data_IF_013240226407
#
_entry.id   IF_013240226407
#
_cell.length_a   1.000
_cell.length_b   1.000
_cell.length_c   1.000
_cell.angle_alpha   90.00
_cell.angle_beta   90.00
_cell.angle_gamma   90.00
#
_symmetry.space_group_name_H-M   'P 1'
#
loop_
_entity.id
_entity.type
_entity.pdbx_description
1 polymer ?
#
# COMPACT_ATOMS: atom_id res chain seq x y z
N UNK A 1 -9.30 -0.91 11.32
CA UNK A 1 -10.31 -1.95 10.57
C UNK A 1 -10.23 -1.60 9.11
N UNK A 2 -10.11 -2.33 7.80
CA UNK A 2 -10.39 -2.13 6.98
C UNK A 2 -11.62 -2.58 6.46
N UNK A 3 -12.58 -1.81 5.85
CA UNK A 3 -14.31 -1.63 6.00
C UNK A 3 -14.04 -1.61 4.02
N UNK A 4 -15.03 -2.65 3.34
CA UNK A 4 -15.84 -2.51 2.08
C UNK A 4 -17.27 -2.42 2.40
N UNK A 5 -17.72 -1.21 1.36
CA UNK A 5 -19.18 -0.66 1.38
C UNK A 5 -19.67 -1.29 -0.04
N UNK A 6 -20.91 -1.14 0.19
CA UNK A 6 -22.00 -1.39 -1.47
C UNK A 6 -22.77 0.34 -1.65
N UNK A 7 -22.03 0.79 -2.36
CA UNK A 7 -23.04 2.18 -2.45
C UNK A 7 -24.55 2.06 -3.80
N UNK A 8 -25.62 1.97 -3.09
CA UNK A 8 -26.53 1.51 -3.98
C UNK A 8 -26.79 2.48 -5.00
N UNK A 9 -27.68 2.57 -6.11
CA UNK A 9 -27.98 3.51 -6.89
C UNK A 9 -28.74 5.03 -6.35
N UNK A 10 -29.66 4.51 -5.41
CA UNK A 10 -30.37 5.41 -4.53
C UNK A 10 -29.89 6.13 -3.88
N UNK A 11 -28.46 5.26 -3.13
CA UNK A 11 -27.77 5.89 -1.90
C UNK A 11 -27.48 7.52 -2.02
N UNK A 12 -28.09 8.55 -1.11
CA UNK A 12 -27.65 10.03 -1.10
C UNK A 12 -26.12 9.71 -0.59
N UNK A 13 -25.41 10.54 -1.85
CA UNK A 13 -24.37 10.92 -2.28
C UNK A 13 -23.74 12.50 -2.11
N UNK A 14 -23.22 12.88 -0.55
CA UNK A 14 -22.56 14.23 -1.01
C UNK A 14 -21.48 14.69 -0.75
N UNK A 15 -20.85 15.79 -1.75
CA UNK A 15 -19.17 16.45 -1.50
C UNK A 15 -19.73 17.52 -1.17
N UNK A 16 -18.61 17.87 -0.08
CA UNK A 16 -18.73 19.16 0.53
C UNK A 16 -20.17 19.98 0.76
N UNK A 17 -21.02 19.00 1.51
CA UNK A 17 -22.73 19.44 1.66
C UNK A 17 -23.33 19.44 0.05
N UNK A 18 -22.69 19.25 -0.91
CA UNK A 18 -23.89 19.38 -2.09
C UNK A 18 -24.16 17.90 -2.73
N UNK A 19 -25.01 17.79 -2.69
CA UNK A 19 -25.88 16.51 -3.96
C UNK A 19 -24.82 16.08 -4.72
N UNK A 20 -24.27 14.98 -4.66
CA UNK A 20 -23.23 14.86 -5.63
C UNK A 20 -23.63 12.94 -6.21
N UNK A 21 -23.29 12.42 -6.80
CA UNK A 21 -23.47 10.92 -7.15
C UNK A 21 -22.01 10.45 -6.31
N UNK A 22 -21.84 9.15 -7.00
CA UNK A 22 -21.00 8.68 -6.45
C UNK A 22 -19.93 8.25 -6.39
N UNK A 23 -19.61 8.54 -8.58
CA UNK A 23 -18.88 9.11 -9.12
C UNK A 23 -17.83 10.59 -8.86
N UNK A 24 -18.49 11.42 -7.85
CA UNK A 24 -17.73 12.72 -7.23
C UNK A 24 -17.07 12.14 -6.14
N UNK A 25 -17.05 11.11 -5.89
CA UNK A 25 -15.74 10.57 -4.79
C UNK A 25 -14.75 10.47 -5.69
N UNK A 26 -13.52 10.87 -5.10
CA UNK A 26 -12.16 10.49 -5.59
C UNK A 26 -11.56 9.72 -4.02
N UNK A 27 -10.47 9.11 -4.59
CA UNK A 27 -9.65 8.29 -3.32
C UNK A 27 -9.25 9.05 -2.89
N UNK A 28 -8.13 9.05 -1.63
CA UNK A 28 -7.92 9.69 -0.52
C UNK A 28 -8.75 11.12 0.34
N UNK A 29 -10.15 11.00 -0.13
CA UNK A 29 -11.08 11.72 0.40
C UNK A 29 -11.96 11.06 1.48
N UNK A 30 -11.83 11.85 3.10
CA UNK A 30 -12.36 11.61 4.02
C UNK A 30 -14.26 11.42 3.88
N UNK A 31 -14.54 10.44 4.36
CA UNK A 31 -16.37 10.17 3.84
C UNK A 31 -16.58 9.90 5.50
N UNK A 32 -17.33 10.06 5.75
CA UNK A 32 -18.38 10.02 6.54
C UNK A 32 -19.80 8.82 6.51
N UNK A 33 -19.88 7.57 6.77
CA UNK A 33 -20.78 6.57 6.11
C UNK A 33 -21.83 6.37 7.39
N UNK A 34 -23.11 6.86 6.73
CA UNK A 34 -24.31 6.34 7.69
C UNK A 34 -25.06 4.61 6.93
N UNK A 35 -24.78 3.48 8.11
CA UNK A 35 -25.54 2.38 7.45
C UNK A 35 -26.42 1.94 8.50
N UNK A 36 -27.10 0.75 8.64
CA UNK A 36 -27.68 0.09 9.51
C UNK A 36 -27.19 -0.32 10.66
N UNK A 37 -25.59 -0.49 11.02
CA UNK A 37 -25.00 -0.83 12.21
C UNK A 37 -24.71 -2.36 12.03
N UNK A 38 -25.27 -2.91 10.67
CA UNK A 38 -24.54 -3.95 10.65
C UNK A 38 -23.28 -4.20 10.13
N UNK A 39 -22.22 -5.24 10.33
CA UNK A 39 -20.83 -5.85 10.20
C UNK A 39 -20.70 -7.28 9.93
N UNK A 40 -20.45 -7.25 8.66
CA UNK A 40 -20.11 -8.63 8.49
C UNK A 40 -18.94 -8.84 8.95
N UNK A 41 -18.63 -10.41 9.31
CA UNK A 41 -17.33 -10.72 9.77
C UNK A 41 -16.15 -11.26 8.69
N UNK A 42 -15.62 -10.58 7.46
CA UNK A 42 -15.10 -10.91 6.59
C UNK A 42 -13.69 -9.83 6.75
N UNK A 43 -12.74 -10.25 5.89
CA UNK A 43 -11.69 -9.09 5.94
C UNK A 43 -11.23 -8.55 4.33
N UNK A 44 -11.58 -7.97 3.85
CA UNK A 44 -12.16 -6.48 4.73
C UNK A 44 -12.91 -7.34 5.21
N UNK A 45 -13.71 -6.10 6.46
CA UNK A 45 -14.78 -6.12 7.02
C UNK A 45 -16.24 -5.78 6.46
N UNK A 46 -17.48 -6.08 5.98
CA UNK A 46 -18.38 -5.89 5.23
C UNK A 46 -19.32 -4.69 5.91
N UNK A 47 -19.44 -3.35 5.16
CA UNK A 47 -20.77 -2.60 6.04
C UNK A 47 -21.73 -3.52 5.37
N UNK A 48 -22.58 -3.41 6.46
CA UNK A 48 -24.24 -3.61 5.77
C UNK A 48 -24.74 -2.78 5.17
N UNK A 49 -26.12 -2.36 4.93
CA UNK A 49 -26.69 -1.25 3.94
C UNK A 49 -26.53 0.31 4.61
N UNK A 50 -25.86 0.71 3.40
CA UNK A 50 -25.31 1.85 3.42
C UNK A 50 -26.56 2.91 3.19
N UNK A 51 -26.78 4.00 4.23
CA UNK A 51 -28.01 5.17 4.13
C UNK A 51 -27.81 6.32 3.30
N UNK A 52 -26.83 6.59 3.63
CA UNK A 52 -26.22 8.12 3.01
C UNK A 52 -23.97 7.99 3.53
N UNK A 53 -23.75 8.86 2.54
CA UNK A 53 -22.10 9.37 2.11
C UNK A 53 -21.90 10.41 2.49
N UNK A 54 -20.97 11.52 2.87
CA UNK A 54 -21.12 12.37 3.02
C UNK A 54 -19.31 12.50 2.73
N UNK A 55 -18.78 13.30 1.66
CA UNK A 55 -17.32 13.52 1.68
C UNK A 55 -16.59 14.87 1.97
N UNK A 56 -15.57 15.13 2.05
CA UNK A 56 -14.51 16.23 2.44
C UNK A 56 -13.54 16.34 1.58
N UNK A 57 -14.03 17.15 0.34
CA UNK A 57 -13.08 17.27 -0.81
C UNK A 57 -11.38 17.99 -0.60
N UNK A 58 -12.29 19.47 0.79
CA UNK A 58 -11.09 19.68 1.35
C UNK A 58 -9.62 19.08 2.05
N UNK A 59 -10.31 17.95 2.46
CA UNK A 59 -9.13 16.97 3.33
C UNK A 59 -8.83 16.22 2.76
N UNK A 60 -8.63 16.04 1.07
CA UNK A 60 -8.39 15.10 0.42
C UNK A 60 -6.64 14.39 0.20
N UNK A 61 -6.19 13.03 0.94
CA UNK A 61 -5.13 12.88 0.90
C UNK A 61 -4.72 11.56 0.11
N UNK A 62 -4.54 11.58 -0.99
CA UNK A 62 -4.35 9.89 -1.56
C UNK A 62 -2.63 9.10 -1.60
N UNK A 63 -2.55 9.42 -0.20
CA UNK A 63 -1.53 8.77 0.33
C UNK A 63 -1.29 7.27 0.29
N UNK A 64 -2.53 6.63 0.23
CA UNK A 64 -2.79 5.30 0.10
C UNK A 64 -2.51 4.38 -1.64
N UNK A 65 -3.07 5.92 -2.37
CA UNK A 65 -2.86 5.66 -4.08
C UNK A 65 -1.68 5.69 -3.95
N UNK A 66 -0.64 6.28 -3.53
CA UNK A 66 0.61 6.80 -3.77
C UNK A 66 1.52 5.44 -3.30
N UNK A 67 1.05 4.29 -2.34
CA UNK A 67 1.77 2.84 -2.22
C UNK A 67 1.07 2.12 -3.07
N UNK A 68 0.30 1.84 -2.95
CA UNK A 68 -0.35 1.19 -4.22
C UNK A 68 0.06 1.67 -5.28
N UNK A 69 0.32 2.61 -5.71
CA UNK A 69 0.94 2.69 -7.61
C UNK A 69 2.70 2.41 -7.41
N UNK A 70 3.08 2.36 -6.18
CA UNK A 70 4.54 2.04 -6.22
C UNK A 70 4.87 0.57 -5.92
N UNK A 71 4.01 -0.13 -5.31
CA UNK A 71 3.50 -1.60 -5.64
C UNK A 71 3.35 -1.86 -7.03
N UNK A 72 2.31 -1.45 -7.58
CA UNK A 72 2.35 -1.97 -8.90
C UNK A 72 2.95 -1.73 -9.86
N UNK A 73 4.17 -0.74 -9.82
CA UNK A 73 5.33 -0.43 -10.86
C UNK A 73 6.32 -1.82 -10.22
N UNK A 74 6.32 -2.00 -9.06
CA UNK A 74 7.08 -2.87 -8.58
C UNK A 74 6.55 -4.33 -9.36
N UNK A 75 5.97 -4.46 -9.03
CA UNK A 75 4.92 -5.96 -9.62
C UNK A 75 5.04 -5.51 -11.01
N UNK A 76 5.16 -5.02 -12.07
CA UNK A 76 4.88 -4.65 -13.17
C UNK A 76 6.81 -4.91 -13.86
N UNK A 77 7.93 -4.44 -12.93
CA UNK A 77 9.47 -4.91 -13.04
C UNK A 77 9.51 -6.54 -12.70
N UNK A 78 10.36 -7.00 -13.71
CA UNK A 78 10.88 -8.07 -13.52
C UNK A 78 10.08 -9.12 -13.08
N UNK A 79 8.76 -9.39 -14.20
CA UNK A 79 7.60 -10.34 -14.04
C UNK A 79 7.98 -11.56 -14.02
N UNK A 80 9.01 -12.08 -14.04
CA UNK A 80 9.50 -13.37 -13.74
C UNK A 80 9.59 -14.15 -12.34
N UNK A 81 9.38 -12.81 -11.66
CA UNK A 81 9.26 -12.83 -10.16
C UNK A 81 8.05 -13.53 -9.72
N UNK A 82 7.03 -13.01 -10.63
CA UNK A 82 5.45 -12.88 -10.16
C UNK A 82 5.33 -14.55 -10.67
N UNK A 83 5.81 -15.44 -11.26
CA UNK A 83 5.30 -16.48 -11.84
C UNK A 83 4.82 -17.51 -11.21
N UNK A 84 3.64 -17.89 -11.10
CA UNK A 84 3.12 -19.04 -10.40
C UNK A 84 2.54 -18.84 -8.87
N UNK A 85 2.81 -17.70 -7.91
CA UNK A 85 2.84 -17.10 -6.62
C UNK A 85 1.17 -17.15 -6.49
N UNK A 86 0.70 -17.14 -5.71
CA UNK A 86 -0.45 -17.52 -4.97
C UNK A 86 -0.55 -16.55 -3.87
N UNK A 87 0.31 -16.19 -3.14
CA UNK A 87 0.28 -14.84 -2.02
C UNK A 87 0.91 -13.78 -2.24
N UNK A 88 1.33 -12.79 -1.89
CA UNK A 88 1.83 -11.45 -1.78
C UNK A 88 1.98 -11.41 -0.15
N UNK A 89 3.25 -10.53 0.48
CA UNK A 89 3.71 -10.05 1.30
C UNK A 89 3.81 -8.78 1.18
N UNK A 90 3.24 -7.67 2.54
CA UNK A 90 2.93 -6.20 2.15
C UNK A 90 4.02 -6.05 3.10
N UNK A 91 5.11 -5.01 3.12
CA UNK A 91 5.28 -4.61 4.47
C UNK A 91 5.36 -3.09 4.00
N UNK A 92 4.95 -2.50 5.10
CA UNK A 92 4.51 -0.97 5.15
C UNK A 92 4.54 -0.56 6.38
N UNK A 93 5.26 -1.30 6.98
CA UNK A 93 5.95 -0.99 8.40
C UNK A 93 6.58 0.39 9.13
N UNK A 94 7.19 1.20 8.00
CA UNK A 94 8.80 1.87 8.02
C UNK A 94 7.81 3.04 6.87
N UNK A 95 6.06 3.01 6.72
CA UNK A 95 5.63 4.16 6.12
C UNK A 95 5.13 4.94 7.28
N UNK A 96 5.45 5.77 8.12
CA UNK A 96 4.94 6.22 9.49
C UNK A 96 3.59 6.70 9.30
N UNK A 97 2.81 7.79 8.08
CA UNK A 97 1.90 8.22 8.15
C UNK A 97 0.84 7.74 7.57
N UNK A 98 0.63 6.22 8.00
CA UNK A 98 -0.42 5.15 7.35
C UNK A 98 -0.65 4.44 8.91
N UNK A 99 -1.64 4.63 9.17
CA UNK A 99 -2.41 3.65 10.13
C UNK A 99 -2.70 2.34 9.93
N UNK A 100 -2.16 1.36 10.80
CA UNK A 100 -2.56 0.19 10.45
C UNK A 100 -3.72 -0.67 9.47
N UNK A 101 -4.96 -0.08 9.63
CA UNK A 101 -6.04 -0.14 8.81
C UNK A 101 -5.64 0.78 7.04
N UNK A 102 -5.19 1.34 6.92
CA UNK A 102 -4.51 1.80 5.61
C UNK A 102 -3.56 0.80 4.93
N UNK A 103 -2.56 0.70 5.89
CA UNK A 103 -1.68 -0.45 5.45
C UNK A 103 -2.27 -1.88 4.90
N UNK A 104 -3.55 -2.17 5.49
CA UNK A 104 -4.02 -3.69 5.28
C UNK A 104 -4.69 -3.10 4.28
N UNK A 105 -5.28 -2.19 4.01
CA UNK A 105 -6.60 -1.69 2.79
C UNK A 105 -5.30 -1.59 1.86
N UNK A 106 -4.28 -1.19 1.47
CA UNK A 106 -3.63 -1.06 0.35
C UNK A 106 -3.02 -2.32 0.32
N UNK A 107 -2.62 -3.12 1.49
CA UNK A 107 -2.07 -4.47 1.00
C UNK A 107 -3.71 -5.68 0.36
N UNK A 108 -4.20 -5.33 1.50
CA UNK A 108 -5.68 -6.28 -0.03
C UNK A 108 -6.42 -5.73 -0.73
N UNK A 109 -6.12 -4.09 -1.33
CA UNK A 109 -6.26 -3.94 -2.70
C UNK A 109 -4.99 -4.37 -3.50
N UNK A 110 -4.03 -4.33 -3.57
CA UNK A 110 -2.77 -4.83 -4.15
C UNK A 110 -3.10 -6.24 -4.40
N UNK A 111 -3.41 -7.18 -3.58
CA UNK A 111 -3.32 -9.02 -3.18
C UNK A 111 -4.78 -8.89 -4.44
N UNK A 112 -5.65 -8.41 -4.47
CA UNK A 112 -6.93 -8.36 -4.81
C UNK A 112 -6.72 -8.21 -6.43
N UNK A 113 -6.01 -6.65 -6.76
CA UNK A 113 -5.84 -6.84 -8.31
C UNK A 113 -4.94 -7.44 -8.70
N UNK A 114 -4.69 -8.51 -8.33
CA UNK A 114 -3.29 -9.57 -8.96
C UNK A 114 -3.85 -10.81 -8.89
N UNK A 115 -5.45 -11.33 -7.93
CA UNK A 115 -6.05 -12.31 -8.09
C UNK A 115 -5.10 -13.13 -6.86
N UNK A 116 -4.26 -12.20 -5.66
CA UNK A 116 -3.66 -13.33 -4.50
C UNK A 116 -4.49 -12.80 -3.23
N UNK A 117 -3.61 -13.96 -2.90
CA UNK A 117 -3.84 -13.22 -0.78
C UNK A 117 -2.84 -12.36 -0.36
N UNK A 118 -3.06 -11.52 -0.27
CA UNK A 118 -2.23 -10.45 0.60
C UNK A 118 -2.23 -10.85 2.30
N UNK A 119 -0.96 -11.17 2.66
CA UNK A 119 -0.35 -10.68 4.38
C UNK A 119 0.26 -9.81 4.37
N UNK A 120 0.60 -9.21 5.47
CA UNK A 120 1.57 -8.19 5.96
C UNK A 120 2.18 -8.61 7.13
N UNK A 121 3.67 -8.07 6.83
CA UNK A 121 4.66 -8.38 7.57
C UNK A 121 6.08 -8.12 6.82
N UNK A 122 7.29 -7.90 7.89
CA UNK A 122 8.85 -7.65 7.65
C UNK A 122 8.99 -9.31 7.09
N UNK A 123 10.25 -9.36 6.32
CA UNK A 123 10.52 -10.24 5.46
C UNK A 123 10.76 -11.59 7.06
N UNK A 124 11.48 -10.45 8.38
CA UNK A 124 11.86 -11.40 9.35
C UNK A 124 10.63 -12.34 10.06
N UNK A 125 9.14 -11.51 9.93
CA UNK A 125 8.04 -12.19 10.73
C UNK A 125 7.86 -13.04 9.66
N UNK A 126 8.18 -13.29 8.51
CA UNK A 126 6.99 -14.05 7.49
C UNK A 126 7.77 -15.39 7.62
N UNK A 127 9.30 -15.23 7.93
CA UNK A 127 9.90 -15.86 7.94
C UNK A 127 10.14 -16.74 9.01
N UNK A 128 9.94 -16.15 10.24
CA UNK A 128 9.51 -16.86 11.50
C UNK A 128 8.02 -17.32 11.67
N UNK A 129 7.06 -16.87 10.61
CA UNK A 129 6.17 -17.66 10.13
C UNK A 129 5.90 -18.93 9.18
N UNK A 130 7.22 -18.77 8.49
CA UNK A 130 7.15 -20.54 8.30
C UNK A 130 6.93 -20.32 6.74
N UNK A 131 6.73 -18.99 6.17
CA UNK A 131 6.85 -18.67 4.74
C UNK A 131 7.44 -18.93 4.06
N UNK A 132 8.88 -19.03 4.21
CA UNK A 132 9.88 -19.64 3.42
C UNK A 132 10.51 -20.82 3.12
N UNK A 133 10.81 -21.34 2.42
CA UNK A 133 11.71 -22.34 1.90
C UNK A 133 13.09 -22.19 2.14
N UNK A 134 14.24 -23.07 2.15
CA UNK A 134 15.58 -23.34 2.13
C UNK A 134 15.68 -23.79 0.62
N UNK A 135 16.27 -22.79 -0.10
CA UNK A 135 16.83 -23.26 -1.24
C UNK A 135 17.88 -24.83 -1.74
N UNK A 136 18.71 -24.65 -0.19
CA UNK A 136 19.36 -25.69 -0.44
C UNK A 136 19.09 -26.43 0.96
N UNK A 137 20.14 -27.55 1.10
CA UNK A 137 20.05 -27.97 3.12
C UNK A 137 21.04 -27.36 3.67
N UNK A 138 20.56 -26.52 4.59
CA UNK A 138 21.38 -25.95 5.76
C UNK A 138 22.91 -27.03 6.00
N UNK A 139 23.77 -26.43 5.71
CA UNK A 139 25.06 -26.80 5.89
C UNK A 139 25.75 -26.63 7.28
N UNK A 140 26.26 -27.75 7.97
CA UNK A 140 25.86 -27.51 9.19
C UNK A 140 27.33 -27.07 10.04
N UNK A 141 26.54 -25.61 10.94
CA UNK A 141 28.11 -24.31 11.29
C UNK A 141 27.56 -23.11 10.29
N UNK A 142 27.38 -23.15 8.97
CA UNK A 142 26.93 -21.91 8.48
C UNK A 142 26.01 -21.32 9.31
N UNK A 143 25.44 -20.28 9.35
CA UNK A 143 24.59 -19.16 9.72
C UNK A 143 23.30 -19.05 8.71
N UNK A 144 21.96 -19.69 9.63
CA UNK A 144 20.63 -19.61 8.72
C UNK A 144 20.88 -17.68 8.38
N UNK A 145 20.31 -17.28 6.82
CA UNK A 145 20.62 -16.24 6.13
C UNK A 145 19.24 -16.52 5.40
N UNK A 146 18.28 -15.32 5.07
CA UNK A 146 17.55 -15.02 4.23
C UNK A 146 17.83 -15.22 2.56
N UNK A 147 19.43 -14.81 2.48
CA UNK A 147 19.40 -14.92 1.64
C UNK A 147 19.65 -16.91 0.60
N UNK A 148 19.86 -17.73 1.81
CA UNK A 148 19.26 -19.35 1.50
C UNK A 148 17.70 -19.62 1.39
N UNK A 149 16.98 -18.78 1.13
CA UNK A 149 15.56 -19.51 1.64
C UNK A 149 14.89 -18.60 -0.19
N UNK A 150 14.17 -19.14 -0.18
CA UNK A 150 12.86 -18.35 -0.99
C UNK A 150 11.11 -18.77 -0.55
N UNK A 151 10.47 -17.79 -1.37
CA UNK A 151 8.68 -18.24 -1.07
C UNK A 151 8.34 -18.63 -2.76
N UNK A 152 8.53 -19.99 -2.16
CA UNK A 152 8.19 -20.80 -3.88
C UNK A 152 6.71 -19.98 -4.18
N UNK A 153 5.71 -19.86 -3.81
CA UNK A 153 4.12 -19.41 -3.79
C UNK A 153 3.81 -18.00 -3.62
N UNK A 154 4.72 -17.24 -3.39
CA UNK A 154 4.92 -15.66 -2.96
C UNK A 154 6.10 -14.96 -2.91
N UNK A 155 5.56 -13.74 -2.89
CA UNK A 155 6.61 -12.65 -3.46
C UNK A 155 6.45 -11.84 -2.33
N UNK A 156 7.28 -11.22 -1.29
CA UNK A 156 7.14 -9.89 -0.90
C UNK A 156 7.65 -8.42 -1.75
N UNK A 157 7.08 -7.92 -0.97
CA UNK A 157 7.29 -6.24 -1.28
C UNK A 157 6.85 -5.48 0.33
N UNK A 158 8.38 -4.71 -0.28
CA UNK A 158 8.73 -3.45 0.89
C UNK A 158 8.57 -1.85 0.62
N UNK A 159 8.27 -1.51 1.43
CA UNK A 159 8.80 0.19 0.83
C UNK A 159 9.28 0.55 2.22
N UNK A 160 10.23 1.05 2.27
CA UNK A 160 10.88 2.21 3.81
C UNK A 160 11.01 3.64 3.35
N UNK A 161 10.49 4.41 4.07
CA UNK A 161 10.59 5.58 4.44
C UNK A 161 11.74 6.63 5.27
N UNK A 162 12.24 7.18 4.59
CA UNK A 162 13.48 7.87 5.27
C UNK A 162 12.87 9.18 5.99
N UNK A 163 12.50 8.67 7.25
CA UNK A 163 12.02 9.76 8.07
C UNK A 163 13.15 10.82 8.40
N UNK A 164 14.21 10.92 8.01
CA UNK A 164 14.73 11.94 8.17
C UNK A 164 14.73 13.18 7.07
N UNK A 165 14.02 12.27 5.62
CA UNK A 165 14.06 12.97 4.55
C UNK A 165 12.72 13.50 4.14
N UNK A 166 11.53 13.52 5.13
CA UNK A 166 10.53 14.09 4.83
C UNK A 166 10.91 15.74 5.26
N UNK A 167 10.68 16.10 3.78
CA UNK A 167 10.96 18.18 3.94
C UNK A 167 10.09 18.60 3.26
N UNK A 168 9.74 19.37 4.23
CA UNK A 168 8.64 20.71 4.28
C UNK A 168 9.33 21.65 3.51
N UNK A 169 9.58 22.12 1.80
CA UNK A 169 9.55 23.04 1.59
C UNK A 169 9.12 24.63 2.15
N UNK A 170 10.03 25.34 2.22
CA UNK A 170 9.12 26.43 2.70
C UNK A 170 8.20 27.45 1.62
N UNK A 171 6.86 27.79 2.06
CA UNK A 171 5.95 28.06 0.96
C UNK A 171 6.92 29.69 0.45
N UNK A 172 6.40 30.20 -0.78
CA UNK A 172 6.81 30.71 -1.77
C UNK A 172 6.24 31.84 -1.83
N UNK A 173 4.48 31.83 -1.19
CA UNK A 173 3.75 32.86 -0.91
C UNK A 173 2.85 32.68 0.62
N UNK A 174 2.23 34.00 1.01
CA UNK A 174 1.47 34.03 2.09
C UNK A 174 0.05 32.97 1.21
N UNK A 175 -0.01 31.81 2.31
CA UNK A 175 -1.28 31.33 1.88
C UNK A 175 -0.94 29.73 1.34
N UNK A 176 0.25 29.40 0.79
CA UNK A 176 0.57 28.04 0.20
C UNK A 176 1.33 27.37 0.69
N UNK A 177 0.38 26.16 1.09
CA UNK A 177 1.77 25.08 1.80
C UNK A 177 2.73 24.95 1.01
N UNK A 178 3.58 24.48 1.68
CA UNK A 178 4.92 23.79 1.02
C UNK A 178 4.64 22.79 0.70
N UNK A 179 4.99 21.99 -0.80
CA UNK A 179 5.03 20.55 -0.91
C UNK A 179 5.79 19.85 -0.06
N UNK A 180 4.95 19.04 0.53
CA UNK A 180 5.46 17.36 1.08
C UNK A 180 6.49 16.95 -0.10
N UNK A 181 7.75 16.72 0.71
CA UNK A 181 8.67 15.17 -0.09
C UNK A 181 9.18 14.61 0.67
N UNK A 182 9.02 12.85 0.11
CA UNK A 182 9.06 11.82 0.90
C UNK A 182 9.97 11.27 0.22
N UNK A 183 11.01 10.43 0.75
CA UNK A 183 11.95 10.07 -0.05
C UNK A 183 12.29 8.69 0.60
N UNK A 184 12.02 7.86 -0.58
CA UNK A 184 11.85 6.37 0.15
C UNK A 184 12.67 5.45 -0.73
N UNK A 185 13.13 4.08 -0.28
CA UNK A 185 13.32 2.97 -1.09
C UNK A 185 12.34 2.05 -1.00
N UNK A 186 12.14 0.69 -2.28
CA UNK A 186 10.92 -0.03 -2.32
C UNK A 186 11.53 -1.34 -2.94
N UNK A 187 11.26 -2.50 -2.47
CA UNK A 187 11.57 -4.03 -2.57
C UNK A 187 10.82 -4.89 -3.20
N UNK A 188 10.62 -5.73 -4.17
CA UNK A 188 10.29 -6.97 -4.57
C UNK A 188 11.39 -8.04 -4.28
N UNK A 189 11.05 -8.85 -3.27
CA UNK A 189 11.96 -9.72 -3.05
C UNK A 189 11.18 -11.32 -3.03
N UNK A 190 11.67 -12.43 -3.96
CA UNK A 190 11.18 -13.73 -4.07
C UNK A 190 12.47 -14.44 -3.02
N UNK A 191 13.28 -14.53 -3.15
CA UNK A 191 14.59 -15.36 -3.03
C UNK A 191 15.50 -14.92 -2.63
N UNK A 192 17.05 -14.83 -1.94
CA UNK A 192 17.90 -14.76 -2.48
C UNK A 192 18.94 -14.67 -3.36
N UNK A 193 18.44 -14.88 -4.32
CA UNK A 193 18.90 -14.55 -5.87
C UNK A 193 18.03 -14.13 -6.83
N UNK A 194 17.12 -13.51 -6.40
CA UNK A 194 15.83 -12.82 -7.36
C UNK A 194 15.23 -11.67 -6.42
N UNK A 195 15.40 -10.67 -6.71
CA UNK A 195 15.01 -9.44 -5.87
C UNK A 195 15.44 -7.86 -6.75
N UNK A 196 14.27 -6.90 -6.80
CA UNK A 196 14.20 -6.16 -7.31
C UNK A 196 14.44 -4.53 -6.36
N UNK A 197 14.55 -4.09 -6.83
CA UNK A 197 14.69 -2.70 -5.96
C UNK A 197 14.80 -1.76 -6.68
N UNK A 198 13.80 -0.16 -5.93
CA UNK A 198 13.71 0.84 -6.13
C UNK A 198 14.34 1.79 -5.61
N UNK A 199 15.49 2.73 -5.60
CA UNK A 199 16.42 3.12 -4.68
C UNK A 199 16.33 4.51 -5.05
N UNK A 200 16.32 5.70 -4.15
CA UNK A 200 16.50 6.90 -3.98
C UNK A 200 15.15 7.59 -4.85
N UNK A 201 14.26 6.97 -4.52
CA UNK A 201 12.72 7.49 -4.86
C UNK A 201 12.35 8.60 -4.21
N UNK A 202 11.70 9.56 -4.89
CA UNK A 202 10.96 10.46 -4.22
C UNK A 202 9.71 10.70 -4.82
N UNK A 203 8.51 11.10 -3.11
CA UNK A 203 7.87 11.30 -3.77
C UNK A 203 6.70 13.14 -3.16
N UNK A 204 6.15 13.33 -4.23
CA UNK A 204 5.51 14.72 -3.98
C UNK A 204 4.19 15.06 -3.90
N UNK A 205 3.65 15.53 -3.03
CA UNK A 205 2.03 15.83 -2.63
C UNK A 205 1.62 16.83 -3.52
N UNK A 206 0.48 17.06 -4.26
CA UNK A 206 0.18 17.65 -5.16
C UNK A 206 -0.90 18.76 -4.01
N UNK A 207 -1.15 20.10 -4.72
CA UNK A 207 -2.24 20.91 -3.72
C UNK A 207 -3.69 20.28 -3.59
N UNK A 208 -3.96 19.37 -5.00
CA UNK A 208 -5.55 18.59 -4.55
C UNK A 208 -4.93 17.69 -3.99
N UNK A 209 -3.67 17.44 -3.18
CA UNK A 209 -4.03 16.05 -2.93
C UNK A 209 -3.79 14.90 -3.07
N UNK A 210 -3.51 14.86 -4.74
CA UNK A 210 -2.70 13.82 -5.25
C UNK A 210 -1.40 13.98 -5.11
N UNK A 211 -1.15 12.58 -5.29
CA UNK A 211 0.85 12.07 -5.15
C UNK A 211 1.02 11.54 -6.74
N UNK A 212 2.78 11.83 -6.21
CA UNK A 212 3.42 11.37 -7.81
C UNK A 212 4.85 10.90 -7.45
N UNK A 213 5.77 10.43 -7.70
CA UNK A 213 6.63 9.83 -7.25
C UNK A 213 7.75 9.83 -8.92
N UNK A 214 9.22 9.49 -8.56
CA UNK A 214 9.98 9.22 -9.67
C UNK A 214 11.08 7.99 -8.83
N UNK A 215 11.43 7.58 -9.36
CA UNK A 215 12.27 6.30 -9.17
C UNK A 215 13.83 6.88 -9.55
N UNK A 216 14.71 7.20 -8.50
CA UNK A 216 16.30 7.66 -8.84
C UNK A 216 16.85 6.64 -9.18
N UNK A 217 17.13 5.36 -8.75
CA UNK A 217 17.47 4.14 -9.01
C UNK A 217 16.89 2.86 -9.40
N UNK A 218 18.16 1.90 -10.06
CA UNK A 218 17.11 0.40 -9.69
C UNK A 218 18.18 -0.63 -9.50
N UNK A 219 18.04 -1.56 -9.38
CA UNK A 219 19.03 -2.97 -9.31
C UNK A 219 18.12 -3.94 -8.94
N UNK A 220 19.14 -5.14 -9.48
CA UNK A 220 18.40 -6.77 -9.32
C UNK A 220 19.37 -7.58 -8.31
N UNK A 221 19.25 -8.19 -8.26
CA UNK A 221 19.92 -9.21 -6.96
C UNK A 221 19.44 -10.84 -7.43
#
# INVERSE_FOLDING_TARGET
>A
EVYTLTVGEDTPVTVDGAQAGADALADGMLVQVRWNGLVLESYPAQLGEVYALEADSGQTDDRCGLWLAVLEDLWAVDGGLNGGITQVGVDLSQVPDLTPAERGAVAWAFGTAHGVSAVTGTLEELWEQGYFTPMTQPEEGYPDSLALYEWEDGVHFAIDVDEEAVWSLPSLGEGEQPPVLVAFDAQKWRSGLGAYFFGDCVAQRGEDGSWSYTVGSEAIA
#
